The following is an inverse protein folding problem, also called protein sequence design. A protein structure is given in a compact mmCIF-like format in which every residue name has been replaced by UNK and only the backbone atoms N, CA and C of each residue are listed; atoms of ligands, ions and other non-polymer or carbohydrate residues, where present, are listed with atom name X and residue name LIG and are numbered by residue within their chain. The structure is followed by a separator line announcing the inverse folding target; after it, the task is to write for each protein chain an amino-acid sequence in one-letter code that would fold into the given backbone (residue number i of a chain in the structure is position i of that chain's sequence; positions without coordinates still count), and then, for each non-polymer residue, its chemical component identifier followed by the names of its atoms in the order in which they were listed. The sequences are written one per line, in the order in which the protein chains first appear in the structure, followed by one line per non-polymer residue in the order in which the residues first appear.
data_IF_605492074517
#
_entry.id   IF_605492074517
#
_cell.length_a   1.000
_cell.length_b   1.000
_cell.length_c   1.000
_cell.angle_alpha   90.00
_cell.angle_beta   90.00
_cell.angle_gamma   90.00
#
_symmetry.space_group_name_H-M   'P 1'
#
loop_
_entity.id
_entity.type
_entity.pdbx_description
1 polymer ?
#
# COMPACT_ATOMS: atom_id res chain seq x y z
N UNK A 1 -3.46 -13.55 -14.06
CA UNK A 1 -2.68 -12.22 -14.08
C UNK A 1 -2.00 -12.60 -13.35
N UNK A 2 -0.53 -12.35 -14.21
CA UNK A 2 0.78 -12.67 -13.46
C UNK A 2 1.52 -11.49 -12.92
N UNK A 3 1.31 -10.46 -13.25
CA UNK A 3 1.56 -9.00 -12.90
C UNK A 3 1.13 -8.91 -11.29
N UNK A 4 0.54 -9.25 -10.79
CA UNK A 4 0.55 -8.25 -9.46
C UNK A 4 1.13 -8.60 -8.33
N UNK A 5 2.37 -8.00 -7.90
CA UNK A 5 3.20 -8.33 -6.74
C UNK A 5 2.61 -8.77 -5.50
N UNK A 6 2.24 -7.70 -5.00
CA UNK A 6 1.05 -8.04 -3.39
C UNK A 6 -0.61 -7.17 -3.61
N UNK A 7 -1.37 -8.04 -2.71
CA UNK A 7 -2.56 -7.11 -2.93
C UNK A 7 -3.21 -7.76 -1.43
N UNK A 8 -3.82 -6.43 -0.66
CA UNK A 8 -4.36 -6.04 0.47
C UNK A 8 -5.98 -7.05 0.59
N UNK A 9 -6.27 -7.79 0.63
CA UNK A 9 -7.79 -8.56 0.66
C UNK A 9 -8.36 -8.04 2.03
N UNK A 10 -9.13 -6.83 1.56
CA UNK A 10 -10.15 -6.97 2.81
C UNK A 10 -10.87 -7.30 3.41
N UNK A 11 -10.76 -7.43 4.94
CA UNK A 11 -11.71 -7.87 6.06
C UNK A 11 -12.78 -7.33 6.05
N UNK A 12 -13.60 -7.99 6.80
CA UNK A 12 -14.65 -7.56 7.09
C UNK A 12 -15.04 -6.32 7.96
N UNK A 13 -16.45 -5.39 8.09
CA UNK A 13 -16.30 -4.56 8.18
C UNK A 13 -16.67 -4.11 10.13
N UNK A 14 -17.21 -4.96 10.11
CA UNK A 14 -17.24 -5.70 11.74
C UNK A 14 -16.50 -6.46 12.21
N UNK A 15 -15.10 -6.75 12.21
CA UNK A 15 -14.51 -7.95 12.59
C UNK A 15 -12.57 -7.27 11.98
N UNK A 16 -12.30 -6.58 12.42
CA UNK A 16 -10.56 -5.78 12.07
C UNK A 16 -9.50 -6.96 12.16
N UNK A 17 -9.86 -7.82 13.06
CA UNK A 17 -8.65 -8.70 13.99
C UNK A 17 -7.86 -10.06 12.72
N UNK A 18 -8.31 -9.81 11.63
CA UNK A 18 -7.81 -11.13 10.51
C UNK A 18 -7.81 -9.84 9.61
N UNK A 19 -6.12 -9.69 8.94
CA UNK A 19 -5.99 -8.58 7.69
C UNK A 19 -5.25 -9.49 7.15
N UNK A 20 -5.23 -9.38 5.55
CA UNK A 20 -4.63 -9.90 5.18
C UNK A 20 -4.24 -9.79 3.59
N UNK A 21 -2.45 -10.28 3.67
CA UNK A 21 -1.99 -9.23 2.32
C UNK A 21 -1.38 -10.49 1.54
N UNK A 22 -1.73 -10.95 0.50
CA UNK A 22 -1.10 -11.88 -0.59
C UNK A 22 -0.01 -11.39 -1.26
N UNK A 23 1.24 -12.03 -1.43
CA UNK A 23 2.19 -11.71 -2.05
C UNK A 23 2.68 -13.15 -2.93
N UNK A 24 2.57 -12.67 -4.24
CA UNK A 24 3.11 -13.17 -5.04
C UNK A 24 4.82 -13.80 -4.79
N UNK A 25 5.14 -15.66 -4.49
CA UNK A 25 6.46 -15.33 -4.71
C UNK A 25 7.76 -15.07 -6.10
N UNK A 26 7.23 -14.62 -7.48
CA UNK A 26 8.03 -14.17 -7.75
C UNK A 26 8.17 -12.62 -7.91
N UNK A 27 7.39 -12.23 -6.62
CA UNK A 27 7.98 -10.59 -7.22
C UNK A 27 8.87 -10.41 -6.26
N UNK A 28 9.41 -11.45 -5.34
CA UNK A 28 10.63 -11.25 -4.31
C UNK A 28 11.69 -10.95 -5.77
N UNK A 29 11.74 -11.21 -6.85
CA UNK A 29 12.98 -11.25 -7.34
C UNK A 29 13.04 -10.04 -7.82
N UNK A 30 11.95 -9.06 -8.04
CA UNK A 30 12.13 -8.03 -8.09
C UNK A 30 12.72 -6.67 -7.79
N UNK A 31 13.51 -7.02 -7.15
CA UNK A 31 13.64 -6.02 -6.15
C UNK A 31 13.37 -5.29 -4.65
N UNK A 32 14.19 -5.08 -3.90
CA UNK A 32 14.07 -5.13 -2.73
C UNK A 32 13.21 -3.74 -2.56
N UNK A 33 13.81 -2.54 -3.25
CA UNK A 33 13.09 -1.41 -2.93
C UNK A 33 11.36 -1.44 -3.71
N UNK A 34 10.90 -2.10 -4.44
CA UNK A 34 9.55 -2.69 -5.50
C UNK A 34 8.79 -2.99 -4.17
N UNK A 35 9.54 -4.38 -3.36
CA UNK A 35 8.31 -4.86 -2.90
C UNK A 35 8.48 -4.04 -1.69
N UNK A 36 9.21 -3.28 -1.10
CA UNK A 36 9.34 -2.47 0.01
C UNK A 36 7.76 -1.52 0.20
N UNK A 37 8.01 -0.54 -0.97
CA UNK A 37 6.75 0.21 -1.65
C UNK A 37 5.69 -0.37 -2.01
N UNK A 38 5.57 -1.66 -2.52
CA UNK A 38 4.02 -2.64 -2.83
C UNK A 38 3.92 -3.01 -1.25
N UNK A 39 4.53 -3.36 -0.47
CA UNK A 39 4.18 -3.61 1.03
C UNK A 39 3.78 -2.92 1.66
N UNK A 40 4.18 -1.19 1.57
CA UNK A 40 3.61 -0.14 2.22
C UNK A 40 2.25 0.04 1.76
N UNK A 41 2.33 0.24 0.31
CA UNK A 41 0.91 0.37 -0.45
C UNK A 41 -0.51 -0.55 0.29
N UNK A 42 -0.04 -1.76 0.57
CA UNK A 42 -1.15 -2.80 0.95
C UNK A 42 -1.18 -3.06 2.11
N UNK A 43 -0.30 -2.93 2.90
CA UNK A 43 -0.01 -3.02 4.19
C UNK A 43 -0.27 -1.77 5.05
N UNK A 44 0.76 -1.38 5.95
CA UNK A 44 0.99 -0.05 6.72
C UNK A 44 1.75 0.84 6.40
N UNK A 45 1.77 1.64 5.85
CA UNK A 45 0.67 2.55 6.04
C UNK A 45 -0.51 2.80 5.40
N UNK A 46 -0.52 1.78 4.57
CA UNK A 46 -1.18 2.14 3.03
C UNK A 46 -2.87 1.28 3.35
N UNK A 47 -3.47 0.60 2.38
CA UNK A 47 -4.51 0.17 2.62
C UNK A 47 -5.21 -0.66 4.10
N UNK A 48 -4.13 -1.79 4.16
CA UNK A 48 -4.87 -2.20 5.33
C UNK A 48 -4.88 -1.08 6.40
N UNK A 49 -4.00 -0.40 7.02
CA UNK A 49 -4.06 0.81 8.05
C UNK A 49 -5.14 1.69 7.73
N UNK A 50 -5.91 1.85 6.60
CA UNK A 50 -6.69 2.71 5.98
C UNK A 50 -8.22 2.35 6.72
N UNK A 51 -8.21 0.74 5.79
CA UNK A 51 -9.30 0.13 6.27
C UNK A 51 -9.60 0.10 7.62
N UNK A 52 -8.82 -0.21 8.36
CA UNK A 52 -8.64 -1.03 9.95
C UNK A 52 -9.23 0.64 10.51
N UNK A 53 -8.45 1.72 10.55
CA UNK A 53 -8.85 3.01 11.03
C UNK A 53 -10.03 3.55 10.49
N UNK A 54 -10.49 2.98 9.62
CA UNK A 54 -11.86 3.40 9.25
C UNK A 54 -13.03 2.82 9.42
N UNK A 55 -12.94 1.66 9.89
CA UNK A 55 -13.24 0.66 10.36
C UNK A 55 -13.89 0.65 11.71
N UNK A 56 -12.66 1.38 12.67
CA UNK A 56 -12.94 1.73 14.15
C UNK A 56 -13.17 2.84 14.28
N UNK A 57 -13.67 3.32 13.14
CA UNK A 57 -14.10 4.77 13.60
C UNK A 57 -15.59 4.67 13.58
N UNK A 58 -16.16 5.23 14.61
CA UNK A 58 -17.97 4.70 15.31
C UNK A 58 -18.80 6.20 14.18
N UNK A 59 -17.52 7.30 13.90
CA UNK A 59 -17.96 8.61 13.65
C UNK A 59 -18.47 8.18 11.60
N UNK A 60 -17.93 7.26 11.18
CA UNK A 60 -17.87 6.92 9.97
C UNK A 60 -19.26 6.47 9.70
N UNK A 61 -20.67 6.84 9.15
CA UNK A 61 -21.43 5.46 8.82
C UNK A 61 -21.05 4.58 7.77
N UNK A 62 -21.56 3.53 8.08
CA UNK A 62 -21.51 1.79 7.90
C UNK A 62 -21.94 2.09 6.44
N UNK A 63 -22.84 2.66 5.84
CA UNK A 63 -22.90 3.05 4.02
C UNK A 63 -21.52 3.68 3.85
N UNK A 64 -20.46 4.23 4.29
CA UNK A 64 -19.63 5.15 3.67
C UNK A 64 -18.02 3.97 4.10
N UNK A 65 -18.30 3.08 5.26
CA UNK A 65 -17.36 1.77 4.94
C UNK A 65 -17.62 0.75 3.93
N UNK A 66 -18.70 0.50 3.27
CA UNK A 66 -18.94 -0.10 2.05
C UNK A 66 -18.66 0.29 0.96
N UNK A 67 -19.05 1.39 1.04
CA UNK A 67 -18.90 2.31 -0.80
C UNK A 67 -17.05 2.71 -0.66
N UNK A 68 -16.47 1.95 -1.27
CA UNK A 68 -14.95 2.53 -1.50
C UNK A 68 -15.48 3.24 -2.68
N UNK A 69 -14.48 4.88 -2.81
CA UNK A 69 -14.21 5.86 -3.55
C UNK A 69 -12.42 5.25 -4.32
N UNK A 70 -12.90 4.44 -5.59
CA UNK A 70 -11.18 3.76 -5.75
C UNK A 70 -10.42 4.95 -5.84
N UNK A 71 -10.59 6.40 -6.12
CA UNK A 71 -9.53 7.43 -6.26
C UNK A 71 -8.97 7.69 -4.89
N UNK A 72 -9.78 7.65 -3.97
CA UNK A 72 -9.34 8.50 -2.63
C UNK A 72 -8.60 7.00 -1.70
N UNK A 73 -9.34 6.02 -2.29
CA UNK A 73 -8.68 4.65 -1.53
C UNK A 73 -7.15 4.28 -2.36
N UNK A 74 -7.11 4.76 -3.26
CA UNK A 74 -5.83 4.01 -3.92
C UNK A 74 -4.42 5.60 -3.98
N UNK A 75 -5.32 6.59 -3.62
CA UNK A 75 -4.84 7.67 -3.38
C UNK A 75 -4.07 7.87 -2.16
N UNK A 76 -4.28 7.38 -1.27
CA UNK A 76 -4.14 7.16 0.08
C UNK A 76 -3.00 6.27 0.08
N UNK A 77 -3.41 5.25 -0.44
CA UNK A 77 -2.31 4.00 -0.41
C UNK A 77 -0.84 4.71 -1.10
N UNK A 78 -1.12 5.30 -2.34
CA UNK A 78 -0.15 5.88 -3.63
C UNK A 78 0.97 6.95 -2.38
N UNK A 79 0.18 7.94 -1.69
CA UNK A 79 0.93 8.68 -0.77
C UNK A 79 1.26 8.26 0.43
N UNK A 80 0.75 6.86 0.98
CA UNK A 80 1.40 6.38 1.88
C UNK A 80 3.00 6.06 1.79
N UNK A 81 2.27 4.88 0.77
CA UNK A 81 3.66 4.44 -0.17
C UNK A 81 5.30 5.42 -0.57
N UNK A 82 4.97 6.83 -0.47
CA UNK A 82 5.88 7.57 -0.93
C UNK A 82 6.43 8.14 0.22
N UNK A 83 5.95 8.23 1.04
CA UNK A 83 5.89 8.66 2.81
C UNK A 83 7.32 7.87 3.30
N UNK A 84 6.97 6.62 2.98
CA UNK A 84 7.51 5.33 3.29
C UNK A 84 8.93 5.58 3.25
N UNK A 85 9.70 5.71 2.03
CA UNK A 85 10.64 6.17 1.11
C UNK A 85 11.62 7.08 1.96
N UNK A 86 11.11 8.07 2.65
CA UNK A 86 11.90 8.45 4.00
C UNK A 86 12.45 7.82 5.32
N UNK A 87 11.59 6.66 5.28
CA UNK A 87 12.11 5.97 6.78
C UNK A 87 13.01 4.50 5.73
N UNK A 88 13.77 4.34 4.87
CA UNK A 88 14.14 3.72 3.75
C UNK A 88 16.05 3.86 4.20
N UNK A 89 16.58 2.95 4.79
CA UNK A 89 17.72 3.23 5.03
C UNK A 89 18.68 2.86 3.46
N UNK A 90 19.46 3.92 3.41
CA UNK A 90 19.57 4.21 1.92
C UNK A 90 21.23 3.60 2.15
N UNK A 91 22.03 3.62 3.04
CA UNK A 91 23.34 3.57 3.78
C UNK A 91 23.75 2.26 2.40
N UNK A 92 22.58 1.48 1.95
CA UNK A 92 23.54 0.16 1.21
C UNK A 92 22.58 0.14 0.07
N UNK A 93 22.08 0.97 -0.57
CA UNK A 93 21.16 1.13 -1.92
C UNK A 93 21.89 2.38 -2.81
N UNK A 94 21.89 2.08 -4.09
CA UNK A 94 22.56 2.97 -5.01
C UNK A 94 21.39 3.93 -5.07
N UNK A 95 22.19 5.10 -5.30
CA UNK A 95 21.70 6.45 -5.98
C UNK A 95 20.32 6.03 -6.98
N UNK A 96 20.56 5.29 -7.89
CA UNK A 96 19.87 5.01 -8.93
C UNK A 96 18.78 3.80 -8.42
N UNK A 97 18.62 3.39 -7.15
CA UNK A 97 17.98 2.09 -6.85
C UNK A 97 16.76 3.30 -6.21
N UNK A 98 17.32 4.22 -5.60
CA UNK A 98 16.55 5.33 -4.86
C UNK A 98 15.32 6.16 -6.10
N UNK A 99 16.23 6.64 -6.95
CA UNK A 99 16.05 7.49 -7.68
C UNK A 99 14.83 6.81 -8.55
N UNK A 100 14.72 5.10 -9.31
CA UNK A 100 14.03 4.73 -9.69
C UNK A 100 12.97 4.46 -9.05
N UNK A 101 12.85 4.35 -7.42
CA UNK A 101 11.38 3.95 -6.56
C UNK A 101 10.69 5.23 -6.67
N UNK A 102 11.23 6.56 -6.57
CA UNK A 102 10.66 7.68 -6.41
C UNK A 102 9.99 7.85 -7.39
N UNK A 103 10.67 7.88 -8.61
CA UNK A 103 10.15 8.09 -10.13
C UNK A 103 8.87 7.18 -10.21
N UNK A 104 9.03 5.96 -9.69
CA UNK A 104 8.05 5.06 -10.79
C UNK A 104 6.69 5.12 -9.34
N UNK A 105 7.15 5.38 -8.27
CA UNK A 105 5.92 6.06 -7.05
C UNK A 105 5.31 7.55 -7.46
N UNK A 106 6.01 8.19 -7.84
CA UNK A 106 5.55 9.23 -8.57
C UNK A 106 4.60 9.28 -9.64
N UNK A 107 5.24 8.99 -10.77
CA UNK A 107 4.36 8.65 -12.12
C UNK A 107 3.17 7.52 -11.73
N UNK A 108 2.98 7.44 -11.05
CA UNK A 108 1.87 5.93 -10.69
C UNK A 108 0.83 6.77 -9.56
N UNK A 109 1.24 8.19 -9.18
CA UNK A 109 0.11 9.17 -8.67
C UNK A 109 -0.12 10.16 -9.71
N UNK A 110 0.27 10.11 -11.14
CA UNK A 110 0.24 11.36 -12.13
C UNK A 110 -0.44 10.40 -13.16
N UNK A 111 -0.82 9.44 -12.94
CA UNK A 111 -1.92 8.80 -14.20
C UNK A 111 -3.34 8.40 -13.59
#
# INVERSE_FOLDING_TARGET
SDNVGAYYVQGRIDDTSVNIIKINPDFANKGMTQMYTTLAHEGYPGHLYQFTASNANKDIPNVRKILSFIGATEGWAQYASKCTLDYLDTRNLSTQTISSAIFSTQWSMSV
#
